data_IF_904034186646
#
_entry.id   IF_904034186646
#
_cell.length_a   1.000
_cell.length_b   1.000
_cell.length_c   1.000
_cell.angle_alpha   90.00
_cell.angle_beta   90.00
_cell.angle_gamma   90.00
#
_symmetry.space_group_name_H-M   'P 1'
#
loop_
_entity.id
_entity.type
_entity.pdbx_description
1 polymer ?
#
# COMPACT_ATOMS: atom_id res chain seq x y z
N UNK A 1 21.78 -6.57 -62.12
CA UNK A 1 21.25 -7.49 -60.72
C UNK A 1 20.68 -6.35 -59.51
N UNK A 2 19.82 -6.60 -59.40
CA UNK A 2 18.87 -4.85 -58.46
C UNK A 2 18.60 -5.73 -57.45
N UNK A 3 19.41 -5.84 -55.99
CA UNK A 3 18.73 -6.67 -55.27
C UNK A 3 17.93 -5.58 -54.30
N UNK A 4 16.92 -4.89 -53.98
CA UNK A 4 15.58 -5.00 -53.21
C UNK A 4 15.92 -5.67 -52.09
N UNK A 5 16.01 -4.56 -50.57
CA UNK A 5 16.41 -5.04 -49.40
C UNK A 5 14.91 -4.06 -49.01
N UNK A 6 14.12 -4.69 -48.59
CA UNK A 6 13.04 -4.71 -47.76
C UNK A 6 13.03 -4.94 -46.42
N UNK A 7 13.25 -3.41 -45.98
CA UNK A 7 13.03 -3.64 -44.07
C UNK A 7 12.29 -3.55 -44.08
N UNK A 8 11.78 -5.02 -43.04
CA UNK A 8 10.63 -5.27 -42.29
C UNK A 8 10.54 -4.41 -41.29
N UNK A 9 9.66 -3.05 -41.10
CA UNK A 9 9.64 -1.97 -39.90
C UNK A 9 8.65 -2.88 -39.08
N UNK A 10 8.59 -3.70 -38.10
CA UNK A 10 8.23 -4.76 -37.24
C UNK A 10 7.50 -3.65 -36.22
N UNK A 11 6.19 -3.64 -36.55
CA UNK A 11 5.03 -2.47 -35.93
C UNK A 11 5.64 -3.12 -34.11
N UNK A 12 6.18 -2.45 -33.35
CA UNK A 12 6.06 -2.51 -32.01
C UNK A 12 4.89 -1.87 -31.60
N UNK A 13 3.77 -2.99 -31.32
CA UNK A 13 3.14 -2.90 -30.53
C UNK A 13 3.10 -2.41 -28.73
N UNK A 14 2.85 -1.47 -28.50
CA UNK A 14 2.74 -1.25 -27.53
C UNK A 14 2.36 -2.13 -26.18
N UNK A 15 2.50 -2.90 -25.96
CA UNK A 15 2.53 -3.95 -24.53
C UNK A 15 2.32 -3.27 -23.61
N UNK A 16 0.89 -2.99 -23.63
CA UNK A 16 0.06 -2.80 -22.55
C UNK A 16 0.26 -3.70 -20.90
N UNK A 17 0.91 -2.94 -19.98
CA UNK A 17 1.61 -3.52 -18.83
C UNK A 17 0.21 -3.89 -18.37
N UNK A 18 -0.11 -5.11 -17.85
CA UNK A 18 -1.01 -5.48 -16.83
C UNK A 18 -1.11 -5.04 -15.26
N UNK A 19 -0.48 -4.37 -15.20
CA UNK A 19 -0.22 -3.92 -13.99
C UNK A 19 -0.44 -2.62 -13.93
N UNK A 20 -0.82 -2.00 -14.87
CA UNK A 20 -1.50 -0.37 -14.66
C UNK A 20 -2.42 -0.40 -16.05
N UNK A 21 -3.08 -1.63 -16.13
CA UNK A 21 -4.70 -1.27 -17.07
C UNK A 21 -6.13 -2.20 -16.33
N UNK A 22 -6.64 -2.11 -16.93
CA UNK A 22 -8.37 -2.95 -16.83
C UNK A 22 -8.46 -2.50 -15.31
N UNK A 23 -8.74 -3.80 -14.36
CA UNK A 23 -9.17 -3.81 -12.92
C UNK A 23 -7.92 -3.33 -12.33
N UNK A 24 -6.23 -3.74 -12.38
CA UNK A 24 -5.12 -2.76 -12.11
C UNK A 24 -4.87 -1.83 -12.41
N UNK A 25 -6.10 -1.12 -13.09
CA UNK A 25 -5.28 0.66 -13.13
C UNK A 25 -5.24 1.06 -12.22
N UNK A 26 -4.20 1.87 -11.73
CA UNK A 26 -4.08 2.79 -10.97
C UNK A 26 -5.22 4.29 -10.54
N UNK A 27 -5.85 4.22 -8.79
CA UNK A 27 -6.15 5.67 -8.65
C UNK A 27 -5.15 6.51 -8.74
N UNK A 28 -5.86 7.57 -9.52
CA UNK A 28 -5.19 8.76 -9.83
C UNK A 28 -5.00 9.75 -9.12
N UNK A 29 -5.69 9.45 -7.84
CA UNK A 29 -6.32 10.88 -6.94
C UNK A 29 -6.85 10.20 -5.63
N UNK A 30 -6.78 10.76 -4.97
CA UNK A 30 -7.24 10.50 -3.26
C UNK A 30 -9.00 10.93 -3.37
N UNK A 31 -9.64 10.31 -2.81
CA UNK A 31 -11.08 10.59 -2.64
C UNK A 31 -11.91 10.34 -1.16
N UNK A 32 -12.46 11.12 -1.04
CA UNK A 32 -13.71 10.67 0.13
C UNK A 32 -15.10 11.19 -0.33
N UNK A 33 -15.71 10.21 -0.42
CA UNK A 33 -17.15 10.07 -0.85
C UNK A 33 -18.30 9.67 0.29
N UNK A 34 -19.12 10.74 0.56
CA UNK A 34 -19.76 10.43 2.01
C UNK A 34 -21.37 9.74 1.42
N UNK A 35 -21.70 10.19 0.13
CA UNK A 35 -23.05 9.58 -0.17
C UNK A 35 -23.15 8.47 -1.64
N UNK A 36 -22.67 7.11 -0.35
CA UNK A 36 -22.83 5.97 -1.16
C UNK A 36 -24.12 5.31 -1.51
N UNK A 37 -24.13 4.77 -3.24
CA UNK A 37 -25.17 4.19 -3.23
C UNK A 37 -24.79 2.60 -2.79
N UNK A 38 -26.08 1.92 -2.06
CA UNK A 38 -25.58 0.87 -1.30
C UNK A 38 -27.30 -0.43 -2.03
N UNK A 39 -26.41 -1.04 -2.86
CA UNK A 39 -27.52 -2.30 -3.10
C UNK A 39 -27.69 -3.56 -1.85
N UNK A 40 -28.48 -3.90 -1.74
CA UNK A 40 -29.10 -4.92 -0.08
C UNK A 40 -29.25 -4.02 1.02
N UNK A 41 -28.82 -5.09 1.48
CA UNK A 41 -28.87 -4.68 3.33
C UNK A 41 -27.63 -4.66 4.32
N UNK A 42 -27.06 -3.62 4.56
CA UNK A 42 -25.48 -3.35 5.56
C UNK A 42 -26.46 -4.03 6.85
N UNK A 43 -25.78 -4.96 7.54
CA UNK A 43 -26.52 -5.12 8.64
C UNK A 43 -26.32 -4.52 9.79
N UNK A 44 -27.11 -4.42 11.11
CA UNK A 44 -26.94 -2.71 12.05
C UNK A 44 -25.92 -3.17 12.85
N UNK A 45 -25.89 -4.13 13.57
CA UNK A 45 -24.51 -4.53 14.33
C UNK A 45 -23.11 -4.54 13.98
N UNK A 46 -22.93 -4.09 12.49
CA UNK A 46 -21.76 -3.87 11.45
C UNK A 46 -21.16 -2.41 11.86
N UNK A 47 -20.35 -2.75 13.24
CA UNK A 47 -19.43 -0.87 13.63
C UNK A 47 -18.35 -1.35 13.27
N UNK A 48 -17.43 -0.84 12.14
CA UNK A 48 -15.94 -0.40 11.46
C UNK A 48 -16.18 -0.13 10.42
N UNK A 49 -14.90 -0.58 9.93
CA UNK A 49 -14.08 -0.21 8.89
C UNK A 49 -13.92 -1.50 8.15
N UNK A 50 -14.13 -1.69 6.56
CA UNK A 50 -13.66 -2.99 5.66
C UNK A 50 -12.69 -2.18 5.16
N UNK A 51 -11.14 -2.40 5.43
CA UNK A 51 -10.70 -1.79 4.56
C UNK A 51 -9.43 -2.39 3.68
N UNK A 52 -8.61 -2.09 2.63
CA UNK A 52 -7.73 -2.86 1.89
C UNK A 52 -6.21 -2.19 1.50
N UNK A 53 -5.57 -2.81 1.27
CA UNK A 53 -4.20 -1.89 0.98
C UNK A 53 -3.74 -2.84 -0.40
N UNK A 54 -3.00 -2.33 -1.24
CA UNK A 54 -2.20 -2.24 -1.91
C UNK A 54 -1.30 -1.44 -3.06
N UNK A 55 -0.53 -2.03 -3.69
CA UNK A 55 0.44 -1.09 -4.57
C UNK A 55 -0.89 -0.25 -5.30
N UNK A 56 -0.50 1.32 -5.31
CA UNK A 56 -0.68 2.07 -6.58
C UNK A 56 0.19 2.99 -6.54
N UNK A 57 0.74 3.53 -7.72
CA UNK A 57 1.58 4.04 -8.17
C UNK A 57 1.14 5.59 -7.92
N UNK A 58 1.65 6.49 -7.11
CA UNK A 58 1.54 8.01 -7.35
C UNK A 58 1.86 8.63 -8.13
N UNK A 59 2.60 8.90 -8.83
CA UNK A 59 3.09 9.12 -10.50
C UNK A 59 3.44 8.14 -11.82
N UNK A 60 3.50 8.68 -12.60
CA UNK A 60 3.38 7.95 -14.04
C UNK A 60 5.29 7.48 -13.61
N UNK A 61 5.14 5.85 -14.07
CA UNK A 61 6.12 5.11 -13.94
C UNK A 61 6.33 4.61 -15.83
N UNK A 62 7.46 4.42 -15.99
CA UNK A 62 7.96 3.42 -17.02
C UNK A 62 7.12 2.09 -17.71
N UNK A 63 5.92 1.99 -18.29
CA UNK A 63 5.02 0.50 -18.03
C UNK A 63 6.36 -0.64 -18.94
N UNK A 64 7.21 -0.21 -19.00
CA UNK A 64 8.13 -1.39 -19.53
C UNK A 64 9.22 -1.86 -18.48
N UNK A 65 8.96 -1.62 -17.58
CA UNK A 65 10.22 -1.81 -16.21
C UNK A 65 8.58 -2.14 -15.17
N UNK A 66 7.80 -1.43 -14.79
CA UNK A 66 7.01 -1.69 -13.85
C UNK A 66 6.40 -2.80 -13.43
N UNK A 67 6.58 -3.09 -11.93
CA UNK A 67 6.11 -4.67 -11.71
C UNK A 67 4.86 -4.16 -10.31
N UNK A 68 3.99 -5.24 -9.73
CA UNK A 68 2.92 -4.60 -9.49
C UNK A 68 3.84 -4.18 -7.60
N UNK A 69 4.38 -5.24 -7.40
CA UNK A 69 5.43 -4.67 -5.90
C UNK A 69 5.97 -3.46 -5.79
N UNK A 70 6.31 -2.66 -7.34
CA UNK A 70 6.91 -1.71 -6.91
C UNK A 70 5.88 -0.07 -6.76
N UNK A 71 4.77 -0.25 -6.39
CA UNK A 71 3.56 0.61 -6.48
C UNK A 71 3.74 1.18 -5.00
N UNK A 72 3.72 2.27 -4.78
CA UNK A 72 3.52 3.09 -3.60
C UNK A 72 1.92 2.20 -3.03
N UNK A 73 2.04 2.33 -1.29
CA UNK A 73 0.87 1.41 -1.01
C UNK A 73 -0.24 2.97 -0.84
N UNK A 74 -1.37 2.55 -1.15
CA UNK A 74 -2.91 2.98 -1.31
C UNK A 74 -3.87 2.07 -0.13
N UNK A 75 -3.81 2.83 0.50
CA UNK A 75 -5.34 2.07 1.40
C UNK A 75 -7.10 2.44 0.97
N UNK A 76 -7.72 2.05 0.98
CA UNK A 76 -8.92 2.43 0.65
C UNK A 76 -9.73 1.54 1.86
N UNK A 77 -10.52 1.98 2.47
CA UNK A 77 -11.93 1.99 2.79
C UNK A 77 -13.55 2.38 3.05
N UNK A 78 -14.18 1.58 3.29
CA UNK A 78 -15.40 2.01 3.70
C UNK A 78 -15.78 1.83 5.13
N UNK A 79 -16.14 2.96 5.81
CA UNK A 79 -16.76 3.40 7.06
C UNK A 79 -18.35 2.55 7.07
N UNK A 80 -18.47 1.45 7.71
CA UNK A 80 -19.97 0.73 8.30
C UNK A 80 -20.35 1.32 9.88
N UNK A 81 -21.58 1.75 9.74
CA UNK A 81 -22.19 1.86 10.96
C UNK A 81 -23.85 1.80 11.06
N UNK A 82 -24.60 1.13 12.15
CA UNK A 82 -26.20 1.10 12.16
C UNK A 82 -26.40 1.22 11.12
N UNK A 83 -26.37 -0.05 10.29
CA UNK A 83 -26.67 -0.32 8.83
C UNK A 83 -26.33 0.48 7.57
N UNK A 84 -25.56 1.47 7.93
CA UNK A 84 -25.07 2.39 6.51
C UNK A 84 -23.66 2.29 6.20
N UNK A 85 -23.43 2.32 4.93
CA UNK A 85 -21.78 3.00 4.58
C UNK A 85 -22.01 4.87 4.68
N UNK A 86 -21.30 5.43 5.91
CA UNK A 86 -20.89 6.80 5.99
C UNK A 86 -20.15 7.16 5.17
N UNK A 87 -19.12 6.45 4.79
CA UNK A 87 -17.88 7.24 4.01
C UNK A 87 -17.19 5.84 3.05
N UNK A 88 -16.43 5.82 1.77
CA UNK A 88 -15.31 5.44 1.66
C UNK A 88 -14.44 6.79 1.57
N UNK A 89 -13.03 6.49 1.39
CA UNK A 89 -11.62 7.06 1.39
C UNK A 89 -11.00 6.01 0.64
N UNK A 90 -9.95 6.84 -0.10
CA UNK A 90 -8.65 6.61 -0.61
C UNK A 90 -7.33 7.50 -0.36
N UNK A 91 -6.10 6.58 0.61
CA UNK A 91 -5.16 7.49 0.84
C UNK A 91 -3.94 6.69 0.47
N UNK A 92 -3.03 7.89 -0.35
CA UNK A 92 -1.54 6.86 -0.07
C UNK A 92 -1.37 7.12 0.79
N UNK A 93 -0.44 5.99 1.24
CA UNK A 93 0.35 5.69 2.12
C UNK A 93 1.64 6.71 2.29
N UNK A 94 2.05 7.87 3.32
CA UNK A 94 3.05 8.84 3.01
C UNK A 94 4.70 8.20 3.00
N UNK A 95 4.78 7.32 2.59
CA UNK A 95 6.39 7.13 2.64
C UNK A 95 7.21 7.80 1.80
N UNK A 96 8.58 8.01 1.92
CA UNK A 96 9.18 9.36 1.43
C UNK A 96 8.65 9.58 -0.06
N UNK A 97 8.79 8.59 -0.82
CA UNK A 97 8.60 8.85 -2.41
C UNK A 97 7.19 9.10 -2.41
N UNK A 98 5.86 9.20 -2.07
CA UNK A 98 4.51 9.40 -1.70
C UNK A 98 4.30 10.64 -1.61
N UNK A 99 4.95 10.73 -0.42
CA UNK A 99 4.92 12.01 0.29
C UNK A 99 5.70 13.53 -0.97
N UNK A 100 6.94 13.29 -1.24
CA UNK A 100 7.46 13.94 -2.30
C UNK A 100 6.55 14.26 -3.66
N UNK A 101 6.00 13.11 -4.41
CA UNK A 101 5.24 12.68 -5.30
C UNK A 101 4.30 13.91 -5.36
N UNK A 102 3.49 14.18 -3.99
CA UNK A 102 2.63 14.70 -3.48
C UNK A 102 2.64 16.20 -3.13
N UNK A 103 4.20 16.47 -3.19
CA UNK A 103 4.73 17.83 -2.70
C UNK A 103 4.44 18.00 -1.39
N UNK A 104 4.60 17.17 -0.66
CA UNK A 104 4.41 16.93 0.95
C UNK A 104 5.83 16.54 1.65
N UNK A 105 6.20 17.44 2.85
CA UNK A 105 7.37 17.26 3.45
C UNK A 105 7.33 15.98 3.90
N UNK A 106 8.61 15.26 4.11
CA UNK A 106 8.41 13.59 4.25
C UNK A 106 8.19 13.95 5.68
N UNK A 107 7.67 13.32 6.07
CA UNK A 107 6.77 13.14 7.78
C UNK A 107 8.37 12.58 8.52
N UNK A 108 8.70 11.79 8.18
CA UNK A 108 9.58 11.46 8.95
C UNK A 108 11.24 10.76 7.90
N UNK A 109 12.16 11.40 8.20
CA UNK A 109 13.53 11.14 7.43
C UNK A 109 13.97 9.38 6.99
N UNK A 110 14.24 9.06 8.53
CA UNK A 110 14.85 7.31 8.73
C UNK A 110 14.21 6.61 9.36
N UNK A 111 13.95 5.57 9.94
CA UNK A 111 14.00 4.70 10.90
C UNK A 111 15.38 5.03 11.85
N UNK A 112 15.40 4.41 13.00
CA UNK A 112 16.79 4.59 13.72
C UNK A 112 17.40 3.56 13.25
N UNK A 113 16.48 2.02 12.45
CA UNK A 113 17.31 1.16 11.61
C UNK A 113 18.80 1.54 10.42
N UNK A 114 18.03 2.45 9.85
CA UNK A 114 18.11 2.79 8.45
C UNK A 114 17.54 1.87 7.27
N UNK A 115 16.50 1.57 7.80
CA UNK A 115 15.68 1.10 6.57
C UNK A 115 15.09 2.52 6.40
N UNK A 116 14.84 2.64 4.46
CA UNK A 116 14.21 3.84 3.67
C UNK A 116 13.10 3.30 3.80
N UNK A 117 12.14 4.22 4.50
CA UNK A 117 10.61 3.95 4.38
C UNK A 117 10.10 3.51 2.97
N UNK A 118 10.20 3.04 2.23
CA UNK A 118 9.27 2.88 0.68
C UNK A 118 7.71 2.47 1.14
N UNK A 119 6.77 3.18 0.91
CA UNK A 119 5.49 2.97 1.56
C UNK A 119 5.10 2.06 1.92
N UNK A 120 4.31 1.31 2.76
CA UNK A 120 3.75 0.59 2.98
C UNK A 120 2.31 -0.08 2.06
N UNK A 121 2.43 -1.10 1.26
CA UNK A 121 1.62 -1.55 0.22
C UNK A 121 1.19 -2.66 -0.33
N UNK A 122 1.17 -3.47 1.13
CA UNK A 122 0.42 -4.77 0.67
C UNK A 122 -0.34 -5.58 1.83
N UNK A 123 -0.39 -5.12 2.73
CA UNK A 123 -1.44 -5.16 3.36
C UNK A 123 -2.04 -4.47 5.01
N UNK A 124 -2.69 -4.43 5.37
CA UNK A 124 -3.14 -3.49 6.59
C UNK A 124 -3.73 -4.20 8.01
N UNK A 125 -3.45 -3.95 8.95
CA UNK A 125 -4.25 -4.72 10.30
C UNK A 125 -4.57 -3.39 11.21
N UNK A 126 -5.21 -4.15 12.23
CA UNK A 126 -5.76 -3.29 13.39
C UNK A 126 -5.38 -4.30 14.87
N UNK A 127 -4.25 -3.25 15.17
CA UNK A 127 -3.61 -3.94 16.47
C UNK A 127 -3.33 -3.22 17.84
N UNK A 128 -3.75 -3.41 18.67
CA UNK A 128 -3.98 -2.49 19.66
C UNK A 128 -4.27 -1.03 19.91
N UNK A 129 -5.24 -1.18 19.43
CA UNK A 129 -6.09 0.09 19.24
C UNK A 129 -5.25 0.87 17.66
N UNK A 130 -4.36 0.24 17.25
CA UNK A 130 -3.90 1.35 15.75
C UNK A 130 -3.88 0.56 14.88
N UNK A 131 -4.31 1.46 13.58
CA UNK A 131 -4.25 1.15 12.39
C UNK A 131 -2.61 1.05 11.35
N UNK A 132 -2.41 -0.19 10.84
CA UNK A 132 -0.88 0.12 10.29
C UNK A 132 -1.41 -0.72 9.01
N UNK A 133 -0.79 -0.18 8.14
CA UNK A 133 -0.21 -0.33 6.70
C UNK A 133 1.40 -1.25 6.93
N UNK A 134 1.55 -2.26 6.00
CA UNK A 134 2.34 -3.53 6.04
C UNK A 134 2.87 -3.22 4.90
N UNK A 135 4.56 -3.55 4.82
CA UNK A 135 5.13 -3.97 3.78
C UNK A 135 6.30 -5.43 3.92
N UNK A 136 6.68 -6.02 2.79
CA UNK A 136 7.58 -6.95 2.80
C UNK A 136 8.72 -6.46 3.09
N UNK A 137 10.12 -7.40 3.13
CA UNK A 137 11.28 -7.02 2.46
C UNK A 137 11.96 -6.70 3.19
N UNK A 138 11.63 -6.73 4.56
CA UNK A 138 12.00 -5.56 5.84
C UNK A 138 11.96 -3.97 5.45
N UNK A 139 11.01 -3.69 5.00
CA UNK A 139 10.47 -2.79 4.57
C UNK A 139 9.74 -2.02 5.88
N UNK A 140 9.62 -0.69 6.16
CA UNK A 140 9.15 -0.24 7.43
C UNK A 140 7.35 -0.31 7.35
N UNK A 141 7.11 -0.70 7.90
CA UNK A 141 5.41 -0.06 8.50
C UNK A 141 4.96 1.20 8.66
N UNK A 142 3.34 1.91 8.26
CA UNK A 142 3.15 2.67 8.32
C UNK A 142 1.80 3.10 9.44
N UNK A 143 1.82 3.79 10.69
CA UNK A 143 0.98 3.79 11.70
C UNK A 143 -0.23 4.74 10.78
N UNK A 144 -1.31 4.66 10.56
CA UNK A 144 -2.31 5.46 10.18
C UNK A 144 -3.56 5.92 11.05
N UNK A 145 -4.33 7.26 10.61
CA UNK A 145 -5.58 7.34 11.71
C UNK A 145 -6.18 6.58 11.08
N UNK A 146 -7.82 6.82 11.87
CA UNK A 146 -9.07 6.17 11.20
C UNK A 146 -9.67 6.68 9.94
N UNK A 147 -9.09 7.80 9.44
CA UNK A 147 -9.24 8.08 7.81
C UNK A 147 -8.23 7.89 7.05
N UNK A 148 -6.95 7.14 7.82
CA UNK A 148 -5.93 6.59 6.89
C UNK A 148 -5.01 7.58 6.54
N UNK A 149 -5.10 8.91 7.20
CA UNK A 149 -4.14 9.76 7.32
C UNK A 149 -2.80 9.13 7.35
N UNK A 150 -1.45 9.24 7.12
CA UNK A 150 -0.16 8.28 7.83
C UNK A 150 0.37 9.17 9.12
N UNK A 151 0.17 8.89 10.12
CA UNK A 151 1.15 9.36 11.39
C UNK A 151 3.15 9.12 10.78
N UNK A 152 3.07 7.93 10.65
CA UNK A 152 4.40 7.79 10.33
C UNK A 152 4.81 6.55 10.42
N UNK A 153 6.22 5.85 10.41
CA UNK A 153 6.55 5.02 10.21
C UNK A 153 5.92 4.24 11.89
N UNK A 154 6.11 3.05 11.91
CA UNK A 154 5.95 2.11 13.09
C UNK A 154 7.03 1.37 13.69
N UNK A 155 7.63 1.42 14.29
CA UNK A 155 8.95 0.48 14.85
C UNK A 155 8.92 0.38 16.22
N UNK A 156 7.59 -0.25 16.23
CA UNK A 156 7.14 -0.75 18.15
C UNK A 156 7.74 -0.27 18.94
N UNK A 157 7.70 1.48 19.06
CA UNK A 157 8.36 2.62 20.13
C UNK A 157 9.92 2.42 19.99
N UNK A 158 10.37 2.05 18.85
CA UNK A 158 11.71 1.70 18.81
C UNK A 158 12.68 0.51 18.94
N UNK A 159 11.83 -0.51 19.83
CA UNK A 159 12.20 -1.52 19.56
C UNK A 159 12.51 -2.67 18.66
N UNK A 160 11.82 -1.94 17.68
CA UNK A 160 11.78 -2.97 15.75
C UNK A 160 12.92 -2.61 15.33
N UNK A 161 14.53 -2.90 15.49
CA UNK A 161 15.82 -3.12 14.82
C UNK A 161 15.78 -3.33 13.52
N UNK A 162 14.76 -3.68 12.39
CA UNK A 162 14.74 -4.09 11.09
C UNK A 162 13.38 -3.37 10.61
N UNK A 163 13.46 -3.68 9.57
CA UNK A 163 11.66 -3.90 8.98
C UNK A 163 10.96 -4.81 9.14
N UNK A 164 9.76 -4.80 9.65
CA UNK A 164 8.86 -6.30 9.70
C UNK A 164 8.19 -6.64 8.57
N UNK A 165 6.93 -7.70 8.57
CA UNK A 165 6.72 -8.49 7.47
C UNK A 165 5.13 -8.15 7.15
N UNK A 166 4.92 -7.89 6.42
CA UNK A 166 3.23 -7.76 5.67
C UNK A 166 2.12 -8.76 6.28
N UNK A 167 2.75 -10.18 6.82
CA UNK A 167 1.65 -11.22 7.23
C UNK A 167 2.05 -11.40 8.85
N UNK A 168 2.01 -10.59 9.39
CA UNK A 168 1.99 -10.87 11.31
C UNK A 168 0.97 -12.09 11.51
N UNK A 169 1.08 -13.38 12.26
CA UNK A 169 0.05 -13.94 12.71
C UNK A 169 -0.44 -13.42 14.02
N UNK A 170 -1.46 -13.04 14.37
CA UNK A 170 -2.32 -13.16 15.95
C UNK A 170 -2.19 -14.23 16.47
N UNK A 171 -1.57 -14.75 17.48
CA UNK A 171 -2.06 -15.45 18.47
C UNK A 171 -3.67 -15.38 19.11
N UNK A 172 -4.75 -16.26 19.01
CA UNK A 172 -5.82 -16.08 19.32
C UNK A 172 -6.31 -15.88 21.15
N UNK A 173 -5.16 -16.44 21.49
CA UNK A 173 -5.44 -16.55 23.30
C UNK A 173 -4.80 -15.37 24.00
N UNK A 174 -3.52 -15.06 23.26
CA UNK A 174 -2.56 -13.98 24.26
C UNK A 174 -2.88 -12.55 23.59
N UNK A 175 -3.15 -12.23 21.92
CA UNK A 175 -3.42 -11.44 20.91
C UNK A 175 -2.73 -10.70 20.74
N UNK A 176 -0.97 -11.78 21.28
CA UNK A 176 -0.42 -11.04 20.75
C UNK A 176 0.33 -11.39 18.97
N UNK A 177 1.23 -10.34 18.31
CA UNK A 177 1.95 -10.67 16.86
C UNK A 177 3.13 -11.20 16.69
N UNK A 178 2.74 -12.26 16.17
CA UNK A 178 4.13 -13.01 15.61
C UNK A 178 4.67 -12.76 14.18
N UNK A 179 6.13 -12.30 13.96
CA UNK A 179 6.11 -12.25 12.61
C UNK A 179 7.42 -12.50 12.08
N UNK A 180 7.77 -12.97 11.13
CA UNK A 180 9.42 -13.46 10.75
C UNK A 180 9.41 -12.26 10.07
N UNK A 181 10.37 -11.40 10.51
CA UNK A 181 11.08 -10.20 9.07
C UNK A 181 12.27 -10.99 8.08
N UNK A 182 12.01 -10.47 7.05
CA UNK A 182 13.35 -10.66 6.30
C UNK A 182 14.06 -9.53 5.63
N UNK A 183 15.22 -9.17 4.75
CA UNK A 183 15.87 -8.32 4.49
C UNK A 183 16.16 -9.05 2.90
N UNK A 184 16.15 -8.53 2.17
CA UNK A 184 16.70 -8.60 0.69
C UNK A 184 18.12 -8.17 0.92
N UNK A 185 19.30 -9.50 0.76
CA UNK A 185 20.47 -8.94 0.78
C UNK A 185 21.30 -8.87 2.24
N UNK A 186 20.26 -9.18 3.08
CA UNK A 186 21.41 -9.71 4.59
C UNK A 186 20.43 -10.99 4.91
N UNK A 187 21.47 -11.57 5.88
CA UNK A 187 21.50 -12.88 6.43
C UNK A 187 20.44 -12.79 7.11
N UNK A 188 19.40 -13.92 7.10
CA UNK A 188 18.06 -14.19 7.97
C UNK A 188 17.96 -13.85 9.15
N UNK A 189 18.09 -12.71 9.63
CA UNK A 189 17.39 -13.15 11.53
C UNK A 189 16.00 -13.70 12.05
N UNK A 190 16.22 -14.53 12.56
CA UNK A 190 14.76 -14.56 12.93
C UNK A 190 14.52 -14.18 14.50
#
# INVERSE_FOLDING_TARGET
MTTINTAQQGSQGTTVNPYLAGSSAPARQEKTLTELEVTGTIPEHLDGRYVRNGPNPVSDLDPGTYHWFLGDGMVHGVRLREGRAEWYRNRWVRGPRAARALGEPPRHPRLRSGVEAIGANTSIITHAGRTIALAEGGNACHELTEEFDTIGPWDLGGTLSGGYTAHPKRDPDTGELHAVSYHFGRPNTV
#
